data_IF_160628668231
#
_entry.id   IF_160628668231
#
_cell.length_a   1.000
_cell.length_b   1.000
_cell.length_c   1.000
_cell.angle_alpha   90.00
_cell.angle_beta   90.00
_cell.angle_gamma   90.00
#
_symmetry.space_group_name_H-M   'P 1'
#
loop_
_entity.id
_entity.type
_entity.pdbx_description
1 polymer ?
#
# COMPACT_ATOMS: atom_id res chain seq x y z
N UNK A 1 -4.84 -20.62 -15.19
CA UNK A 1 -4.41 -20.89 -13.76
C UNK A 1 -2.74 -19.79 -14.26
N UNK A 2 -3.12 -18.88 -13.52
CA UNK A 2 -1.90 -17.78 -13.09
C UNK A 2 -0.89 -18.07 -12.35
N UNK A 3 0.47 -18.24 -12.83
CA UNK A 3 1.77 -19.21 -11.86
C UNK A 3 2.02 -17.09 -12.12
N UNK A 4 2.41 -17.05 -10.57
CA UNK A 4 2.76 -15.63 -10.00
C UNK A 4 4.08 -15.89 -10.06
N UNK A 5 5.31 -15.37 -10.54
CA UNK A 5 6.46 -15.29 -10.15
C UNK A 5 7.35 -14.81 -8.26
N UNK A 6 7.58 -15.57 -7.84
CA UNK A 6 7.86 -14.78 -6.34
C UNK A 6 8.03 -13.52 -5.86
N UNK A 7 8.77 -12.66 -7.43
CA UNK A 7 8.60 -11.11 -7.10
C UNK A 7 7.82 -10.47 -6.97
N UNK A 8 6.82 -11.17 -8.00
CA UNK A 8 5.22 -10.27 -8.30
C UNK A 8 4.55 -10.49 -6.65
N UNK A 9 4.76 -11.87 -6.15
CA UNK A 9 3.76 -12.18 -4.69
C UNK A 9 4.41 -11.35 -3.91
N UNK A 10 5.94 -10.83 -3.83
CA UNK A 10 6.72 -10.16 -2.72
C UNK A 10 5.76 -8.74 -3.03
N UNK A 11 6.14 -8.34 -4.21
CA UNK A 11 4.69 -6.66 -4.57
C UNK A 11 3.38 -6.74 -3.89
N UNK A 12 2.61 -8.21 -4.43
CA UNK A 12 1.37 -8.38 -4.00
C UNK A 12 1.38 -8.05 -2.27
N UNK A 13 2.41 -8.92 -1.41
CA UNK A 13 2.08 -8.95 -0.04
C UNK A 13 2.61 -7.42 0.61
N UNK A 14 3.80 -7.36 0.02
CA UNK A 14 3.82 -5.65 0.14
C UNK A 14 2.83 -4.17 0.77
N UNK A 15 2.32 -4.36 -0.76
CA UNK A 15 1.18 -3.92 -1.14
C UNK A 15 -0.16 -4.16 0.10
N UNK A 16 -0.31 -5.09 0.61
CA UNK A 16 -1.22 -5.51 1.54
C UNK A 16 -0.26 -5.03 3.02
N UNK A 17 0.53 -5.19 3.12
CA UNK A 17 0.77 -4.81 4.18
C UNK A 17 1.12 -3.31 4.20
N UNK A 18 1.31 -2.27 3.40
CA UNK A 18 1.51 -1.10 3.23
C UNK A 18 0.26 -0.74 3.04
N UNK A 19 -1.14 -0.99 2.90
CA UNK A 19 -1.94 -0.60 3.20
C UNK A 19 -2.73 -0.94 4.38
N UNK A 20 -2.81 -1.59 4.96
CA UNK A 20 -2.90 -1.69 6.58
C UNK A 20 -2.22 -1.18 7.73
N UNK A 21 -0.65 -0.34 7.19
CA UNK A 21 -0.35 0.63 7.82
C UNK A 21 -0.87 1.56 7.70
N UNK A 22 -0.75 2.26 6.08
CA UNK A 22 -1.95 3.38 5.90
C UNK A 22 -3.12 3.25 6.69
N UNK A 23 -3.76 2.64 6.87
CA UNK A 23 -5.16 2.55 7.73
C UNK A 23 -4.87 2.89 9.14
N UNK A 24 -3.90 2.24 9.89
CA UNK A 24 -3.47 2.11 11.29
C UNK A 24 -2.72 3.57 11.41
N UNK A 25 -2.23 4.01 10.78
CA UNK A 25 -2.05 5.27 10.76
C UNK A 25 -3.28 6.28 10.81
N UNK A 26 -4.08 6.42 9.61
CA UNK A 26 -5.17 7.31 9.69
C UNK A 26 -5.59 7.22 10.46
N UNK A 27 -6.31 6.09 11.35
CA UNK A 27 -7.05 5.80 12.84
C UNK A 27 -6.03 6.16 13.61
N UNK A 28 -5.03 6.40 13.98
CA UNK A 28 -4.07 7.11 15.24
C UNK A 28 -4.26 8.47 15.00
N UNK A 29 -3.87 9.28 13.50
CA UNK A 29 -4.60 10.58 13.12
C UNK A 29 -5.62 11.03 14.00
N UNK A 30 -6.91 10.20 13.44
CA UNK A 30 -7.80 10.76 13.76
C UNK A 30 -7.98 10.62 15.21
N UNK A 31 -7.72 9.72 16.26
CA UNK A 31 -7.42 9.65 17.73
C UNK A 31 -6.76 10.68 18.51
N UNK A 32 -6.12 10.93 17.71
CA UNK A 32 -4.64 11.75 18.68
C UNK A 32 -4.61 13.13 18.07
N UNK A 33 -5.07 13.43 16.99
CA UNK A 33 -5.25 14.97 16.14
C UNK A 33 -4.39 15.04 15.53
N UNK A 34 -3.94 15.91 14.70
CA UNK A 34 -2.87 16.06 13.78
C UNK A 34 -1.67 16.26 14.04
N UNK A 35 -0.63 15.82 13.70
CA UNK A 35 0.97 15.91 13.40
C UNK A 35 1.01 15.96 12.10
N UNK A 36 1.71 17.10 12.12
CA UNK A 36 2.45 17.62 10.24
C UNK A 36 2.87 16.43 9.95
N UNK A 37 4.15 16.14 10.94
CA UNK A 37 5.36 14.84 9.93
C UNK A 37 4.54 13.29 10.31
N UNK A 38 3.61 12.58 10.86
CA UNK A 38 2.63 11.87 10.43
C UNK A 38 1.95 12.02 9.16
N UNK A 39 1.26 13.25 9.01
CA UNK A 39 0.29 13.40 7.72
C UNK A 39 1.52 13.29 7.09
N UNK A 40 2.74 14.31 6.84
CA UNK A 40 3.21 13.75 5.67
C UNK A 40 3.58 12.47 5.67
N UNK A 41 3.54 12.01 5.76
CA UNK A 41 4.14 10.04 6.31
C UNK A 41 2.95 9.47 5.74
N UNK A 42 2.44 9.56 6.05
CA UNK A 42 0.66 9.47 5.30
C UNK A 42 0.29 9.50 4.36
N UNK A 43 1.15 10.70 3.88
CA UNK A 43 1.01 11.31 2.27
C UNK A 43 1.92 10.29 1.64
N UNK A 44 3.54 10.26 1.67
CA UNK A 44 4.53 9.82 1.32
C UNK A 44 4.01 7.92 0.81
N UNK A 45 3.40 7.50 2.21
CA UNK A 45 2.61 6.01 2.08
C UNK A 45 1.93 5.78 1.00
N UNK A 46 0.57 6.78 0.87
CA UNK A 46 0.18 6.68 0.37
C UNK A 46 0.26 6.64 -1.21
N UNK A 47 1.15 7.95 -1.47
CA UNK A 47 1.40 7.59 -2.93
C UNK A 47 2.40 6.65 -3.19
N UNK A 48 3.04 5.49 -2.37
CA UNK A 48 4.04 4.69 -2.23
C UNK A 48 2.44 3.39 -3.41
N UNK A 49 1.91 3.38 -2.54
CA UNK A 49 0.76 2.43 -2.54
C UNK A 49 0.26 2.55 -3.59
N UNK A 50 0.10 3.61 -4.08
CA UNK A 50 -0.11 4.06 -5.66
C UNK A 50 0.65 3.10 -6.61
N UNK A 51 1.88 3.25 -6.32
CA UNK A 51 2.87 3.07 -7.33
C UNK A 51 2.88 1.70 -7.33
N UNK A 52 3.06 1.09 -5.97
CA UNK A 52 2.74 -0.79 -5.77
C UNK A 52 1.04 -1.23 -6.76
N UNK A 53 0.33 0.18 -6.82
CA UNK A 53 -1.00 -0.92 -7.15
C UNK A 53 -0.94 -1.06 -8.68
N UNK A 54 -0.07 0.55 -9.09
CA UNK A 54 0.36 0.49 -10.33
C UNK A 54 1.24 -1.09 -10.81
N UNK A 55 2.04 -0.73 -10.51
CA UNK A 55 3.17 -2.22 -10.67
C UNK A 55 2.37 -3.53 -11.09
N UNK A 56 1.39 -3.55 -9.69
CA UNK A 56 0.43 -5.12 -10.19
C UNK A 56 -0.67 -5.13 -11.14
N UNK A 57 -0.79 -4.17 -11.48
CA UNK A 57 -1.79 -4.00 -12.49
C UNK A 57 -0.80 -4.09 -13.76
N UNK A 58 0.01 -3.90 -13.78
CA UNK A 58 0.90 -3.32 -15.21
C UNK A 58 1.57 -5.23 -15.16
N UNK A 59 2.22 -5.54 -14.17
CA UNK A 59 2.63 -7.36 -14.15
C UNK A 59 1.19 -8.19 -15.10
N UNK A 60 0.21 -7.87 -14.67
CA UNK A 60 -0.95 -8.43 -15.31
C UNK A 60 -1.91 -9.17 -14.73
N UNK A 61 -1.67 -8.88 -13.44
CA UNK A 61 -2.93 -9.77 -12.27
C UNK A 61 -3.95 -9.45 -12.85
N UNK A 62 -4.37 -10.39 -13.39
CA UNK A 62 -5.74 -10.50 -13.44
C UNK A 62 -7.17 -11.31 -12.13
N UNK A 63 -7.89 -10.40 -11.71
CA UNK A 63 -8.49 -10.80 -11.14
C UNK A 63 -9.76 -11.99 -12.08
N UNK A 64 -9.73 -13.49 -11.56
CA UNK A 64 -11.33 -14.10 -12.12
C UNK A 64 -12.09 -13.92 -11.38
#
# INVERSE_FOLDING_TARGET
MMILQEWQMRVLGEQVELFEKIEKLETFIDKNGQDHLLEKQLFVMKEYNGILKQRIKDFGVVEI
#
